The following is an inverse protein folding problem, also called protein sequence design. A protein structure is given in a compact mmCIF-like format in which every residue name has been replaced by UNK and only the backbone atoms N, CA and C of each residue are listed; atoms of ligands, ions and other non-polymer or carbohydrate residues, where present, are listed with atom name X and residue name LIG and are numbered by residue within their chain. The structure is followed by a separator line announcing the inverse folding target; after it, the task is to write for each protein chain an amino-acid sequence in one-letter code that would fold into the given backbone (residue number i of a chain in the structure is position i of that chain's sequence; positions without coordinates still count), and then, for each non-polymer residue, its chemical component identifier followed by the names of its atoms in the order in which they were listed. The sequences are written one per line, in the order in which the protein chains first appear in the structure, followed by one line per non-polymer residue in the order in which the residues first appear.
data_IF_565718639459
#
_entry.id   IF_565718639459
#
_cell.length_a   1.000
_cell.length_b   1.000
_cell.length_c   1.000
_cell.angle_alpha   90.00
_cell.angle_beta   90.00
_cell.angle_gamma   90.00
#
_symmetry.space_group_name_H-M   'P 1'
#
loop_
_entity.id
_entity.type
_entity.pdbx_description
1 polymer ?
#
# COMPACT_ATOMS: atom_id res chain seq x y z
N UNK A 1 -15.01 -35.06 -5.42
CA UNK A 1 -14.51 -33.40 -4.47
C UNK A 1 -14.10 -32.63 -3.42
N UNK A 2 -13.44 -33.05 -2.78
CA UNK A 2 -13.01 -32.22 -1.80
C UNK A 2 -13.50 -30.86 -1.75
N UNK A 3 -14.49 -30.41 -0.63
CA UNK A 3 -14.82 -28.85 -0.64
C UNK A 3 -13.01 -27.96 0.05
N UNK A 4 -13.05 -27.66 -0.51
CA UNK A 4 -12.05 -26.80 -0.49
C UNK A 4 -12.27 -25.94 1.19
N UNK A 5 -11.26 -25.73 2.07
CA UNK A 5 -11.80 -25.25 3.03
C UNK A 5 -11.72 -23.64 2.64
N UNK A 6 -12.87 -23.11 3.08
CA UNK A 6 -12.76 -21.80 3.32
C UNK A 6 -12.39 -20.60 4.34
N UNK A 7 -11.09 -20.47 4.47
CA UNK A 7 -10.69 -19.53 5.49
C UNK A 7 -11.39 -18.36 5.19
N UNK A 8 -11.68 -17.20 6.31
CA UNK A 8 -12.13 -15.81 6.76
C UNK A 8 -10.84 -14.67 6.91
N UNK A 9 -11.35 -13.77 6.69
CA UNK A 9 -10.51 -12.84 6.27
C UNK A 9 -11.50 -11.16 7.27
N UNK A 10 -10.93 -10.68 8.24
CA UNK A 10 -11.31 -9.74 8.94
C UNK A 10 -10.58 -8.20 8.89
N UNK A 11 -11.14 -7.44 8.05
CA UNK A 11 -10.68 -5.84 7.93
C UNK A 11 -10.66 -4.55 8.61
N UNK A 12 -9.14 -4.49 9.29
CA UNK A 12 -9.09 -3.02 10.01
C UNK A 12 -9.05 -1.87 9.31
N UNK A 13 -9.39 -0.86 9.66
CA UNK A 13 -8.90 0.54 8.45
C UNK A 13 -9.19 0.14 7.07
N UNK A 14 -10.77 -0.65 6.77
CA UNK A 14 -10.44 -1.40 5.71
C UNK A 14 -11.28 -0.29 4.27
N UNK A 15 -11.21 0.83 4.74
CA UNK A 15 -10.95 1.66 3.46
C UNK A 15 -12.26 1.28 2.20
N UNK A 16 -11.83 1.58 0.94
CA UNK A 16 -12.77 0.82 -0.11
C UNK A 16 -12.55 -0.84 -0.40
N UNK A 17 -11.94 -1.26 0.92
CA UNK A 17 -12.14 -2.75 1.08
C UNK A 17 -10.68 -3.74 -0.18
N UNK A 18 -9.77 -2.75 -0.13
CA UNK A 18 -8.58 -3.57 -1.32
C UNK A 18 -8.06 -4.69 -1.06
N UNK A 19 -8.07 -5.31 0.73
CA UNK A 19 -7.58 -6.24 1.39
C UNK A 19 -8.69 -7.20 0.82
N UNK A 20 -10.13 -6.91 1.18
CA UNK A 20 -11.25 -7.93 1.38
C UNK A 20 -11.37 -8.84 -0.07
N UNK A 21 -11.32 -7.27 -1.35
CA UNK A 21 -11.59 -8.25 -2.87
C UNK A 21 -10.17 -8.86 -2.92
N UNK A 22 -9.01 -8.76 -2.59
CA UNK A 22 -7.91 -9.44 -2.98
C UNK A 22 -7.61 -10.75 -2.40
N UNK A 23 -8.49 -10.71 -1.24
CA UNK A 23 -8.70 -12.29 -0.11
C UNK A 23 -9.53 -12.86 -1.01
N UNK A 24 -10.93 -12.34 -1.21
CA UNK A 24 -11.31 -12.91 -1.74
C UNK A 24 -11.38 -13.37 -2.97
N UNK A 25 -10.91 -13.28 -3.89
CA UNK A 25 -10.01 -13.48 -5.19
C UNK A 25 -9.47 -14.94 -4.86
N UNK A 26 -8.49 -15.31 -3.30
CA UNK A 26 -7.86 -15.98 -3.55
C UNK A 26 -8.51 -17.21 -2.63
N UNK A 27 -9.84 -17.25 -2.38
CA UNK A 27 -10.25 -18.33 -1.76
C UNK A 27 -11.16 -18.08 -0.13
N UNK A 28 -11.06 -16.77 0.31
CA UNK A 28 -11.23 -16.35 1.71
C UNK A 28 -12.58 -16.09 1.35
N UNK A 29 -13.34 -15.46 2.97
CA UNK A 29 -14.65 -14.99 2.82
C UNK A 29 -14.29 -13.79 3.71
N UNK A 30 -14.34 -12.08 3.03
CA UNK A 30 -14.84 -11.55 4.30
C UNK A 30 -15.65 -11.27 5.00
N UNK A 31 -15.62 -11.66 6.60
CA UNK A 31 -16.56 -11.82 7.76
C UNK A 31 -16.54 -10.50 8.51
N UNK A 32 -15.83 -9.59 8.50
CA UNK A 32 -15.50 -8.48 9.33
C UNK A 32 -15.11 -7.23 8.49
N UNK A 33 -15.57 -6.07 8.78
CA UNK A 33 -14.85 -4.41 8.19
C UNK A 33 -14.88 -3.35 8.92
N UNK A 34 -13.94 -3.11 9.66
CA UNK A 34 -13.83 -1.84 10.25
C UNK A 34 -13.57 -0.34 9.19
N UNK A 35 -13.87 0.26 9.84
CA UNK A 35 -14.15 1.56 9.08
C UNK A 35 -14.56 2.73 9.69
N UNK A 36 -14.37 4.12 9.66
CA UNK A 36 -14.64 5.27 10.39
C UNK A 36 -14.71 5.94 9.25
N UNK A 37 -14.39 5.87 7.81
CA UNK A 37 -14.82 7.13 7.14
C UNK A 37 -16.23 6.80 6.29
N UNK A 38 -17.22 7.83 6.55
CA UNK A 38 -18.97 7.40 6.03
C UNK A 38 -18.29 7.50 4.56
N UNK A 39 -17.71 7.75 3.61
CA UNK A 39 -17.16 7.19 2.19
C UNK A 39 -17.81 5.96 2.31
N UNK A 40 -16.11 5.76 2.60
CA UNK A 40 -15.68 4.13 2.65
C UNK A 40 -16.71 3.51 2.94
N UNK A 41 -17.76 3.32 4.04
CA UNK A 41 -18.03 2.94 4.73
C UNK A 41 -19.07 2.68 3.40
N UNK A 42 -19.96 3.79 2.72
CA UNK A 42 -20.58 3.56 1.76
C UNK A 42 -20.46 2.51 0.42
N UNK A 43 -19.12 2.80 -0.05
CA UNK A 43 -18.48 1.84 -0.59
C UNK A 43 -18.25 -0.03 -0.19
N UNK A 44 -18.13 0.08 1.31
CA UNK A 44 -18.15 -1.27 1.64
C UNK A 44 -19.58 -1.98 1.81
N UNK A 45 -20.75 -1.40 2.26
CA UNK A 45 -22.54 -1.24 2.43
C UNK A 45 -22.91 -2.05 1.03
N UNK A 46 -22.12 -1.56 0.27
CA UNK A 46 -22.31 -1.57 -1.75
C UNK A 46 -21.99 -3.17 -2.01
N UNK A 47 -20.66 -3.39 -1.66
CA UNK A 47 -19.70 -4.58 -2.18
C UNK A 47 -20.16 -5.35 -0.85
N UNK A 48 -20.30 -5.66 0.13
CA UNK A 48 -20.73 -6.49 1.13
C UNK A 48 -21.83 -5.93 2.12
N UNK A 49 -23.01 -6.46 1.85
CA UNK A 49 -24.07 -5.78 2.40
C UNK A 49 -24.38 -6.54 3.94
N UNK A 50 -24.10 -8.16 3.71
CA UNK A 50 -24.10 -8.77 4.91
C UNK A 50 -23.41 -8.81 5.68
N UNK A 51 -22.28 -8.80 5.41
CA UNK A 51 -20.77 -8.94 6.40
C UNK A 51 -21.12 -7.79 7.25
N UNK A 52 -20.84 -8.17 8.64
CA UNK A 52 -20.64 -7.11 9.91
C UNK A 52 -19.84 -6.24 9.97
N UNK A 53 -20.36 -4.65 10.24
CA UNK A 53 -19.30 -3.52 10.04
C UNK A 53 -18.68 -3.38 11.63
N UNK A 54 -18.10 -3.18 11.68
CA UNK A 54 -17.43 -2.23 12.75
C UNK A 54 -16.92 -0.40 12.40
N UNK A 55 -17.50 0.49 13.01
CA UNK A 55 -17.12 1.86 12.60
C UNK A 55 -15.56 2.56 13.33
N UNK A 56 -15.57 2.74 14.47
CA UNK A 56 -14.76 3.31 15.57
C UNK A 56 -13.89 1.74 16.31
N UNK A 57 -12.75 1.67 15.79
CA UNK A 57 -11.59 0.03 16.11
C UNK A 57 -11.81 0.92 18.08
N UNK A 58 -11.82 2.03 18.51
CA UNK A 58 -11.69 2.08 19.66
C UNK A 58 -13.13 1.61 20.57
N UNK A 59 -14.32 1.68 19.66
CA UNK A 59 -15.40 1.53 20.42
C UNK A 59 -16.09 -0.21 19.91
N UNK A 60 -14.97 -0.71 19.01
CA UNK A 60 -15.34 -2.09 18.90
C UNK A 60 -14.62 -3.10 20.06
N UNK A 61 -15.56 -4.09 20.77
CA UNK A 61 -14.89 -5.24 21.31
C UNK A 61 -14.56 -6.18 20.51
N UNK A 62 -13.56 -7.07 21.21
CA UNK A 62 -13.27 -8.48 20.82
C UNK A 62 -14.68 -9.19 20.76
N UNK A 63 -15.40 -9.42 21.44
CA UNK A 63 -16.69 -10.16 21.33
C UNK A 63 -17.76 -9.94 19.72
N UNK A 64 -17.36 -8.64 19.70
CA UNK A 64 -18.04 -8.20 18.26
C UNK A 64 -17.31 -8.46 17.05
N UNK A 65 -16.48 -9.16 17.14
CA UNK A 65 -15.38 -9.46 16.30
C UNK A 65 -15.89 -11.14 15.97
N UNK A 66 -16.41 -11.31 14.37
CA UNK A 66 -16.32 -12.94 14.24
C UNK A 66 -15.13 -13.58 14.02
N UNK A 67 -15.03 -14.90 14.13
CA UNK A 67 -13.72 -15.47 14.08
C UNK A 67 -13.45 -15.11 12.41
N UNK A 68 -12.10 -15.39 12.03
CA UNK A 68 -11.54 -14.89 11.10
C UNK A 68 -10.02 -15.67 11.08
N UNK A 69 -9.58 -15.83 9.97
CA UNK A 69 -7.66 -16.78 10.04
C UNK A 69 -6.90 -16.14 9.61
N UNK A 70 -7.19 -14.65 8.81
CA UNK A 70 -6.39 -13.98 8.65
C UNK A 70 -7.13 -12.20 9.24
N UNK A 71 -6.15 -11.60 9.34
CA UNK A 71 -7.06 -9.85 9.94
C UNK A 71 -5.92 -9.11 9.24
N UNK A 72 -6.30 -8.06 8.45
CA UNK A 72 -5.50 -7.40 7.59
C UNK A 72 -6.16 -5.78 8.10
N UNK A 73 -4.78 -5.08 8.57
CA UNK A 73 -4.96 -3.29 8.89
C UNK A 73 -4.00 -2.73 8.35
N UNK A 74 -4.75 -1.44 7.67
CA UNK A 74 -3.37 -0.42 7.11
C UNK A 74 -3.46 0.83 7.98
N UNK A 75 -2.96 0.49 9.58
CA UNK A 75 -3.51 1.74 10.43
C UNK A 75 -2.96 3.24 9.88
N UNK A 76 -3.49 4.44 10.19
CA UNK A 76 -3.26 5.66 9.38
C UNK A 76 -2.03 6.12 9.76
N UNK A 77 -1.53 6.26 8.16
CA UNK A 77 -0.17 6.77 8.35
C UNK A 77 0.18 8.05 8.28
N UNK A 78 -0.24 8.82 8.94
CA UNK A 78 -0.36 10.67 8.26
C UNK A 78 0.57 10.63 9.23
N UNK A 79 1.09 10.60 10.60
CA UNK A 79 1.88 11.06 11.57
C UNK A 79 3.26 10.07 11.63
N UNK A 80 3.53 9.17 10.52
CA UNK A 80 4.58 9.09 9.83
C UNK A 80 5.26 9.34 8.07
N UNK A 81 4.30 9.64 7.54
CA UNK A 81 4.37 10.07 6.07
C UNK A 81 4.92 11.66 5.84
N UNK A 82 5.69 11.43 4.70
CA UNK A 82 6.63 12.53 4.54
C UNK A 82 5.77 13.70 3.52
N UNK A 83 4.34 13.13 2.93
CA UNK A 83 3.68 13.73 1.56
C UNK A 83 3.24 14.98 2.25
N UNK A 84 2.97 15.41 3.71
CA UNK A 84 2.04 16.15 4.01
C UNK A 84 2.77 17.82 5.06
N UNK A 85 4.15 17.52 4.16
CA UNK A 85 5.13 19.25 4.30
C UNK A 85 5.15 19.43 5.61
N UNK A 86 6.20 20.22 6.47
CA UNK A 86 6.93 20.62 7.17
C UNK A 86 6.25 20.51 9.05
N UNK A 87 5.55 19.45 9.08
CA UNK A 87 4.23 19.77 10.39
C UNK A 87 5.51 18.42 11.45
N UNK A 88 5.15 18.21 12.43
CA UNK A 88 5.79 17.50 13.53
C UNK A 88 5.86 15.97 13.41
N UNK A 89 6.78 15.46 13.38
CA UNK A 89 6.57 13.75 13.28
C UNK A 89 6.05 13.19 14.60
N UNK A 90 4.78 12.93 14.50
CA UNK A 90 4.49 12.47 16.19
C UNK A 90 4.39 10.60 16.04
N UNK A 91 4.39 10.45 15.11
CA UNK A 91 4.89 8.68 14.64
C UNK A 91 3.95 7.95 15.33
N UNK A 92 3.99 7.29 16.86
CA UNK A 92 2.88 6.03 17.38
C UNK A 92 2.40 7.27 17.79
N UNK A 93 2.90 7.85 18.72
CA UNK A 93 2.79 8.91 19.92
C UNK A 93 1.07 9.79 18.87
N UNK A 94 1.40 10.06 17.86
CA UNK A 94 0.00 10.61 17.42
C UNK A 94 -1.53 9.78 16.99
N UNK A 95 -2.17 10.54 17.56
CA UNK A 95 -3.66 10.42 17.54
C UNK A 95 -4.30 9.25 16.34
N UNK A 96 -3.29 9.15 15.64
CA UNK A 96 -3.99 8.41 14.46
C UNK A 96 -3.28 7.31 14.11
N UNK A 97 -1.73 7.60 14.08
CA UNK A 97 -1.11 6.23 14.53
C UNK A 97 -0.83 5.22 15.56
N UNK A 98 -1.12 6.26 16.84
CA UNK A 98 -1.68 5.09 17.86
C UNK A 98 -3.00 4.40 17.88
N UNK A 99 -3.66 3.99 16.59
CA UNK A 99 -4.03 3.12 16.78
C UNK A 99 -3.80 1.97 16.23
N UNK A 100 -2.59 1.64 16.10
CA UNK A 100 -1.85 0.47 16.03
C UNK A 100 -2.11 0.09 17.42
N UNK A 101 -1.97 0.26 18.72
CA UNK A 101 -2.14 -0.05 19.92
C UNK A 101 -3.75 -0.99 20.25
N UNK A 102 -4.43 -0.10 19.75
CA UNK A 102 -5.75 -0.44 20.05
C UNK A 102 -5.95 -2.05 19.16
N UNK A 103 -5.27 -2.07 18.18
CA UNK A 103 -5.48 -2.86 16.74
C UNK A 103 -4.86 -4.14 18.02
N UNK A 104 -3.40 -3.76 17.92
CA UNK A 104 -2.63 -4.79 18.61
C UNK A 104 -3.18 -5.47 20.07
N UNK A 105 -4.40 -4.39 20.88
CA UNK A 105 -5.00 -5.39 21.96
C UNK A 105 -5.93 -6.11 21.47
N UNK A 106 -6.60 -5.95 20.14
CA UNK A 106 -7.98 -6.70 19.16
C UNK A 106 -7.34 -8.29 19.22
N UNK A 107 -5.92 -7.94 18.76
CA UNK A 107 -5.32 -8.88 18.52
C UNK A 107 -4.71 -9.47 19.32
N UNK A 108 -4.20 -8.76 20.23
CA UNK A 108 -4.01 -10.14 21.73
C UNK A 108 -4.88 -10.63 22.53
N UNK A 109 -6.56 -9.99 22.30
CA UNK A 109 -7.38 -10.88 22.75
C UNK A 109 -7.96 -11.80 21.91
N UNK A 110 -7.66 -12.18 20.61
CA UNK A 110 -8.55 -13.19 19.31
C UNK A 110 -7.72 -13.89 18.67
N UNK A 111 -6.13 -13.69 18.80
CA UNK A 111 -5.23 -14.38 18.52
C UNK A 111 -5.70 -14.89 17.07
N UNK A 112 -5.85 -14.26 16.19
CA UNK A 112 -6.03 -14.53 15.03
C UNK A 112 -4.74 -15.17 14.02
N UNK A 113 -4.94 -16.58 13.16
CA UNK A 113 -3.41 -17.26 12.84
C UNK A 113 -2.80 -16.23 11.92
N UNK A 114 -2.40 -15.27 11.17
CA UNK A 114 -2.03 -14.47 10.51
C UNK A 114 -2.56 -12.84 10.86
N UNK A 115 -1.70 -11.95 10.84
CA UNK A 115 -1.97 -10.74 10.79
C UNK A 115 -1.35 -10.57 9.55
N UNK A 116 -1.67 -9.63 8.63
CA UNK A 116 -0.97 -9.03 7.47
C UNK A 116 -1.27 -7.55 7.92
N UNK A 117 0.23 -6.45 8.32
CA UNK A 117 -0.15 -5.00 8.14
C UNK A 117 0.83 -4.43 6.90
N UNK A 118 -0.09 -3.56 6.56
CA UNK A 118 0.61 -2.09 5.35
C UNK A 118 0.53 -1.32 5.79
N UNK A 119 2.11 -0.47 5.50
CA UNK A 119 2.34 0.96 5.67
C UNK A 119 2.76 1.59 4.63
N UNK A 120 3.31 3.13 5.10
CA UNK A 120 4.34 3.56 3.76
C UNK A 120 6.10 3.29 3.98
N UNK A 121 6.50 3.30 3.03
CA UNK A 121 7.81 3.12 3.45
C UNK A 121 9.01 4.09 4.65
N UNK A 122 8.21 5.14 4.74
CA UNK A 122 8.78 6.25 5.78
C UNK A 122 8.79 5.24 7.10
N UNK A 123 7.91 4.39 7.72
CA UNK A 123 7.69 3.77 8.83
C UNK A 123 9.05 3.11 9.11
N UNK A 124 10.10 2.76 8.54
CA UNK A 124 11.39 2.57 8.77
C UNK A 124 12.33 3.74 9.67
N UNK A 125 11.94 4.94 9.13
CA UNK A 125 12.71 5.50 10.15
C UNK A 125 11.88 6.38 10.68
N UNK A 126 10.76 6.13 10.95
CA UNK A 126 9.45 7.32 11.95
C UNK A 126 10.33 7.31 13.47
N UNK A 127 9.82 8.52 13.77
CA UNK A 127 10.79 8.49 15.25
C UNK A 127 12.33 7.66 15.29
N UNK A 128 12.79 8.48 14.47
CA UNK A 128 14.62 7.30 14.04
C UNK A 128 14.12 6.11 14.58
N UNK A 129 13.65 5.50 14.13
CA UNK A 129 13.07 4.06 14.08
C UNK A 129 12.47 3.41 14.87
N UNK A 130 12.35 4.27 16.08
CA UNK A 130 11.56 3.58 17.30
C UNK A 130 9.99 3.26 16.79
N UNK A 131 8.76 3.55 15.82
CA UNK A 131 7.97 3.29 15.77
C UNK A 131 8.38 1.59 15.13
N UNK A 132 8.69 1.49 14.12
CA UNK A 132 8.69 0.19 13.31
C UNK A 132 9.93 -0.88 14.39
N UNK A 133 10.33 -0.12 15.35
CA UNK A 133 10.65 -1.08 16.63
C UNK A 133 9.82 -1.74 17.66
N UNK A 134 9.00 -0.58 17.70
CA UNK A 134 7.92 -0.82 18.55
C UNK A 134 6.73 -2.15 18.00
N UNK A 135 6.14 -1.69 16.85
CA UNK A 135 5.46 -2.55 16.12
C UNK A 135 6.06 -3.56 16.15
N UNK A 136 7.19 -4.28 16.13
CA UNK A 136 7.84 -5.77 15.49
C UNK A 136 8.03 -6.34 16.91
N UNK A 137 8.51 -5.21 17.92
CA UNK A 137 8.62 -5.82 19.68
C UNK A 137 7.50 -6.44 20.00
N UNK A 138 6.04 -5.43 19.87
CA UNK A 138 4.70 -5.65 20.31
C UNK A 138 4.14 -7.16 19.83
N UNK A 139 4.11 -7.50 18.58
CA UNK A 139 3.68 -8.69 17.70
C UNK A 139 4.55 -9.54 18.24
N UNK A 140 5.68 -9.39 18.49
CA UNK A 140 6.53 -10.31 18.91
C UNK A 140 6.32 -10.79 20.24
N UNK A 141 5.47 -9.67 21.02
CA UNK A 141 5.43 -10.66 22.40
C UNK A 141 4.17 -10.85 22.81
N UNK A 142 3.07 -10.53 21.84
CA UNK A 142 1.72 -11.08 21.66
C UNK A 142 2.12 -12.87 20.79
N UNK A 143 3.03 -13.16 20.51
CA UNK A 143 3.58 -14.70 19.80
C UNK A 143 3.79 -15.19 18.20
N UNK A 144 3.60 -13.60 17.85
CA UNK A 144 3.67 -13.72 16.37
C UNK A 144 5.18 -13.76 15.98
N UNK A 145 5.49 -14.43 14.92
CA UNK A 145 6.77 -14.26 14.14
C UNK A 145 6.34 -13.21 13.11
N UNK A 146 7.03 -12.51 12.81
CA UNK A 146 7.17 -10.97 11.88
C UNK A 146 8.11 -10.90 11.14
N UNK A 147 7.27 -11.65 9.76
CA UNK A 147 8.46 -11.05 8.60
C UNK A 147 7.99 -9.61 8.20
N UNK A 148 8.47 -8.85 7.43
CA UNK A 148 8.73 -7.55 6.97
C UNK A 148 9.35 -7.67 5.24
N UNK A 149 8.50 -6.93 4.56
CA UNK A 149 9.29 -6.38 3.35
C UNK A 149 8.28 -5.50 2.46
N UNK A 150 9.59 -4.80 1.77
CA UNK A 150 9.56 -3.46 1.21
C UNK A 150 9.12 -3.91 -0.31
N UNK A 151 7.98 -3.71 -0.72
CA UNK A 151 7.51 -4.01 -2.15
C UNK A 151 6.91 -2.93 -2.92
N UNK A 152 7.02 -2.86 -4.39
CA UNK A 152 6.31 -1.52 -5.30
C UNK A 152 5.21 -2.24 -6.03
N UNK A 153 4.34 -1.73 -5.89
CA UNK A 153 3.02 -2.16 -6.76
C UNK A 153 3.25 -2.07 -8.31
N UNK A 154 4.17 -1.65 -8.88
CA UNK A 154 4.78 -1.31 -10.58
C UNK A 154 5.85 -2.85 -11.08
N UNK A 155 5.71 -3.79 -9.85
CA UNK A 155 6.27 -5.07 -10.42
C UNK A 155 5.47 -5.70 -10.05
N UNK A 156 3.68 -5.90 -9.78
CA UNK A 156 3.04 -6.37 -9.82
C UNK A 156 1.71 -6.63 -10.71
N UNK A 157 1.90 -5.90 -11.80
CA UNK A 157 1.26 -6.08 -12.70
C UNK A 157 0.10 -4.82 -12.94
N UNK A 158 0.69 -3.64 -12.10
CA UNK A 158 0.37 -1.93 -12.25
C UNK A 158 1.33 -1.34 -12.32
N UNK A 159 1.13 -0.09 -13.23
CA UNK A 159 1.71 0.41 -13.33
C UNK A 159 1.94 2.11 -13.05
N UNK A 160 1.97 1.30 -11.65
CA UNK A 160 2.36 2.50 -10.15
C UNK A 160 3.23 2.30 -9.56
N UNK A 161 4.20 3.21 -8.95
CA UNK A 161 5.53 3.43 -8.32
C UNK A 161 4.75 3.68 -7.11
N UNK A 162 4.57 2.43 -6.43
CA UNK A 162 3.85 2.84 -5.01
C UNK A 162 4.61 2.25 -4.09
N UNK A 163 5.63 2.58 -3.26
CA UNK A 163 6.30 1.49 -2.27
C UNK A 163 5.87 1.67 -0.85
N UNK A 164 5.65 0.41 -0.71
CA UNK A 164 4.71 0.00 0.92
C UNK A 164 5.93 -0.85 1.35
N UNK A 165 5.92 -0.98 2.88
CA UNK A 165 6.07 -2.17 3.73
C UNK A 165 4.98 -2.92 3.74
N UNK A 166 4.98 -3.95 3.95
CA UNK A 166 4.21 -5.08 4.03
C UNK A 166 4.57 -5.88 5.49
N UNK A 167 4.25 -6.26 6.39
CA UNK A 167 4.47 -7.44 7.44
C UNK A 167 3.48 -8.61 7.26
N UNK A 168 4.10 -9.66 7.81
CA UNK A 168 3.37 -11.09 7.50
C UNK A 168 3.73 -11.32 9.05
N UNK A 169 2.79 -11.17 9.83
CA UNK A 169 2.76 -11.71 10.87
C UNK A 169 1.96 -13.20 11.46
N UNK A 170 2.71 -14.30 11.68
CA UNK A 170 1.94 -15.70 11.75
C UNK A 170 2.26 -16.31 13.70
N UNK A 171 1.36 -16.53 13.89
CA UNK A 171 0.84 -16.73 15.32
C UNK A 171 2.12 -18.06 15.64
N UNK A 172 3.17 -17.88 16.47
CA UNK A 172 4.02 -19.26 16.43
C UNK A 172 4.83 -20.11 15.31
N UNK A 173 4.54 -19.25 14.03
CA UNK A 173 5.29 -19.90 12.86
C UNK A 173 6.32 -18.91 11.70
N UNK A 174 7.55 -19.04 12.40
CA UNK A 174 8.43 -18.16 11.26
C UNK A 174 8.72 -18.62 9.88
N UNK A 175 8.40 -20.18 10.40
CA UNK A 175 8.85 -20.60 9.07
C UNK A 175 7.65 -19.87 8.27
N UNK A 176 6.27 -19.95 8.12
CA UNK A 176 5.16 -19.58 7.25
C UNK A 176 5.33 -17.94 7.29
N UNK A 177 5.60 -17.16 8.20
CA UNK A 177 5.69 -16.01 7.75
C UNK A 177 6.74 -15.29 6.83
N UNK A 178 7.93 -16.21 6.93
CA UNK A 178 8.51 -15.82 5.89
C UNK A 178 8.86 -16.15 4.10
N UNK A 179 7.68 -17.28 4.09
CA UNK A 179 7.16 -18.10 2.95
C UNK A 179 6.43 -16.81 2.35
N UNK A 180 5.39 -16.39 3.25
CA UNK A 180 4.45 -15.41 2.47
C UNK A 180 5.61 -14.01 1.83
N UNK A 181 6.28 -13.72 2.73
CA UNK A 181 6.99 -12.33 2.02
C UNK A 181 8.26 -12.56 1.20
N UNK A 182 8.95 -13.42 0.94
CA UNK A 182 10.40 -14.06 0.53
C UNK A 182 10.62 -15.17 -0.65
N UNK A 183 10.87 -14.99 -1.50
CA UNK A 183 11.02 -15.91 -2.84
C UNK A 183 12.38 -16.98 -2.36
N UNK A 184 12.77 -17.83 -2.24
CA UNK A 184 13.91 -18.39 -2.11
C UNK A 184 15.69 -18.05 -3.16
N UNK A 185 14.49 -17.93 -4.20
CA UNK A 185 15.80 -17.43 -5.09
C UNK A 185 15.87 -15.94 -5.52
N UNK A 186 15.44 -15.26 -4.00
CA UNK A 186 15.77 -13.76 -4.30
C UNK A 186 14.92 -12.83 -5.09
N UNK A 187 14.83 -11.98 -4.80
CA UNK A 187 14.28 -10.60 -5.62
C UNK A 187 15.16 -10.50 -6.84
N UNK A 188 14.52 -9.87 -8.28
CA UNK A 188 14.96 -9.59 -9.36
C UNK A 188 15.10 -8.11 -8.70
N UNK A 189 17.03 -7.55 -9.66
CA UNK A 189 16.87 -6.83 -9.61
C UNK A 189 16.88 -5.91 -10.81
N UNK A 190 15.90 -4.94 -10.68
CA UNK A 190 15.64 -4.00 -12.12
C UNK A 190 17.03 -3.16 -12.28
N UNK A 191 16.90 -2.62 -13.23
CA UNK A 191 18.29 -1.51 -14.40
C UNK A 191 17.42 -0.85 -14.60
N UNK A 192 17.57 0.65 -14.26
CA UNK A 192 17.15 1.69 -14.76
C UNK A 192 15.99 2.14 -14.60
N UNK A 193 15.14 1.86 -13.49
CA UNK A 193 13.67 2.35 -12.85
C UNK A 193 13.29 3.87 -13.11
N UNK A 194 14.58 4.71 -12.84
CA UNK A 194 14.23 5.92 -13.45
C UNK A 194 13.51 6.27 -14.65
N UNK A 195 13.89 5.62 -15.85
CA UNK A 195 13.65 5.98 -17.66
C UNK A 195 12.27 5.45 -17.38
N UNK A 196 11.67 4.74 -16.61
CA UNK A 196 10.05 4.60 -17.03
C UNK A 196 9.00 5.68 -16.39
N UNK A 197 9.68 6.32 -15.92
CA UNK A 197 9.08 7.96 -15.22
C UNK A 197 9.12 8.83 -16.33
N UNK A 198 9.90 8.69 -17.75
CA UNK A 198 10.61 9.32 -18.78
C UNK A 198 10.16 8.55 -20.02
N UNK A 199 10.39 7.61 -20.41
CA UNK A 199 9.88 6.97 -21.20
C UNK A 199 8.22 6.95 -21.73
N UNK A 200 8.32 7.74 -22.96
CA UNK A 200 6.76 7.74 -23.28
C UNK A 200 6.61 6.30 -23.78
N UNK A 201 4.86 5.63 -23.38
CA UNK A 201 4.42 4.37 -23.62
C UNK A 201 3.46 4.48 -24.81
N UNK A 202 2.79 5.62 -25.58
CA UNK A 202 2.28 5.36 -26.59
C UNK A 202 3.85 5.37 -27.54
N UNK A 203 2.79 5.33 -29.22
CA UNK A 203 3.65 5.39 -30.68
C UNK A 203 3.65 7.11 -30.71
N UNK A 204 4.91 7.12 -31.28
CA UNK A 204 5.23 8.52 -31.78
C UNK A 204 3.90 9.09 -32.93
N UNK A 205 3.21 10.33 -32.46
CA UNK A 205 2.05 10.95 -33.20
C UNK A 205 1.00 10.23 -32.90
N UNK A 206 0.98 9.32 -31.88
CA UNK A 206 -0.24 8.93 -30.77
C UNK A 206 -0.72 9.86 -29.69
N UNK A 207 -1.84 9.57 -29.67
CA UNK A 207 -2.79 10.17 -28.08
C UNK A 207 -3.28 8.98 -27.35
N UNK A 208 -3.25 9.34 -26.06
CA UNK A 208 -2.93 9.92 -25.49
C UNK A 208 -1.50 9.57 -24.89
N UNK A 209 -0.59 10.41 -24.43
CA UNK A 209 0.76 10.73 -24.16
C UNK A 209 0.89 10.61 -22.60
N UNK A 210 1.35 9.50 -22.33
CA UNK A 210 1.51 9.22 -20.85
C UNK A 210 3.26 8.37 -20.56
N UNK A 211 3.81 8.56 -19.49
CA UNK A 211 5.14 7.93 -19.56
C UNK A 211 4.62 6.20 -19.19
N UNK A 212 5.98 5.24 -19.21
CA UNK A 212 5.43 3.90 -18.74
C UNK A 212 4.81 3.33 -17.47
N UNK A 213 5.44 4.43 -16.53
CA UNK A 213 4.50 4.08 -14.82
C UNK A 213 4.56 5.55 -14.31
N UNK A 214 3.24 5.72 -14.02
CA UNK A 214 2.66 6.50 -12.94
C UNK A 214 3.54 6.60 -11.08
N UNK A 215 3.32 7.94 -11.13
CA UNK A 215 4.17 8.32 -9.60
C UNK A 215 2.72 7.61 -8.79
N UNK A 216 3.16 7.53 -7.23
CA UNK A 216 2.12 6.98 -6.52
C UNK A 216 1.13 7.73 -5.90
N UNK A 217 -0.31 7.11 -6.09
CA UNK A 217 -1.42 8.04 -5.96
C UNK A 217 -1.09 8.23 -4.25
N UNK A 218 -1.75 9.66 -4.38
CA UNK A 218 -1.90 10.41 -2.70
C UNK A 218 -3.16 10.75 -2.63
N UNK A 219 -3.72 10.70 -1.10
CA UNK A 219 -5.31 10.87 -0.66
C UNK A 219 -5.67 12.43 -1.16
N UNK A 220 -4.29 13.10 -1.81
CA UNK A 220 -4.57 14.61 -2.35
C UNK A 220 -4.17 15.09 -3.68
N UNK A 221 -4.14 13.79 -3.99
CA UNK A 221 -3.88 13.83 -5.44
C UNK A 221 -5.18 14.43 -6.61
N UNK A 222 -6.19 14.49 -6.44
CA UNK A 222 -7.68 15.36 -6.63
C UNK A 222 -7.32 17.02 -6.62
N UNK A 223 -6.60 17.41 -5.32
CA UNK A 223 -6.55 18.75 -5.39
C UNK A 223 -5.19 19.27 -5.34
N UNK A 224 -4.26 20.76 -5.45
CA UNK A 224 -3.08 21.05 -5.78
C UNK A 224 -2.28 21.04 -4.08
N UNK A 225 -1.74 20.38 -4.16
CA UNK A 225 -0.81 20.60 -2.90
C UNK A 225 0.47 21.08 -3.26
N UNK A 226 0.98 21.56 -3.83
CA UNK A 226 2.68 21.86 -4.27
C UNK A 226 3.63 20.56 -4.73
N UNK A 227 3.12 19.43 -4.93
CA UNK A 227 3.69 18.94 -5.19
C UNK A 227 3.83 17.85 -6.65
N UNK A 228 3.46 19.08 -7.33
CA UNK A 228 2.75 18.48 -9.05
C UNK A 228 4.30 18.33 -9.65
N UNK A 229 5.25 18.31 -9.66
CA UNK A 229 6.13 17.49 -10.31
C UNK A 229 6.28 15.64 -10.28
N UNK A 230 5.57 15.70 -9.15
CA UNK A 230 5.46 13.69 -8.66
C UNK A 230 3.94 13.29 -9.00
N UNK A 231 3.34 14.51 -9.59
CA UNK A 231 1.88 13.49 -10.09
C UNK A 231 2.37 13.39 -11.57
N UNK A 232 1.23 12.07 -12.03
CA UNK A 232 1.03 11.97 -13.02
C UNK A 232 -0.31 12.75 -14.01
N UNK A 233 -0.10 13.41 -15.33
CA UNK A 233 -1.01 13.82 -16.00
C UNK A 233 -1.49 13.26 -17.34
N UNK A 234 -2.17 13.37 -18.44
CA UNK A 234 -2.31 12.61 -19.09
C UNK A 234 -2.47 14.07 -20.26
N UNK A 235 -1.70 13.53 -21.65
CA UNK A 235 -1.42 14.30 -22.71
C UNK A 235 -2.23 13.69 -23.54
N UNK A 236 -3.62 14.95 -24.01
CA UNK A 236 -4.32 14.08 -24.58
C UNK A 236 -4.11 15.75 -26.08
N UNK A 237 -5.08 15.37 -27.11
CA UNK A 237 -4.69 15.77 -28.52
C UNK A 237 -5.65 17.58 -28.43
N UNK A 238 -6.50 17.38 -27.40
CA UNK A 238 -6.60 19.17 -26.95
C UNK A 238 -6.84 19.23 -25.69
N UNK A 239 -5.82 19.10 -25.03
CA UNK A 239 -5.13 19.75 -23.62
C UNK A 239 -4.56 18.76 -22.72
N UNK A 240 -4.26 19.22 -21.54
CA UNK A 240 -3.85 18.28 -20.16
C UNK A 240 -4.72 17.75 -19.05
N UNK A 241 -4.96 16.83 -18.80
CA UNK A 241 -5.89 16.33 -17.97
C UNK A 241 -5.25 15.45 -16.98
N UNK A 242 -5.85 15.58 -15.30
CA UNK A 242 -5.80 15.05 -14.50
C UNK A 242 -6.10 13.53 -15.19
N UNK A 243 -5.53 12.45 -14.36
CA UNK A 243 -6.67 10.86 -14.42
C UNK A 243 -7.40 10.72 -13.73
N UNK A 244 -8.78 10.40 -14.27
CA UNK A 244 -10.02 10.40 -13.55
C UNK A 244 -9.84 9.46 -12.28
N UNK A 245 -11.26 8.89 -11.73
CA UNK A 245 -11.14 8.02 -11.03
C UNK A 245 -11.43 6.73 -11.00
N UNK A 246 -11.72 6.51 -12.62
CA UNK A 246 -11.84 5.18 -13.11
C UNK A 246 -10.07 5.02 -13.52
N UNK A 247 -9.63 5.38 -13.87
CA UNK A 247 -8.13 5.26 -14.99
C UNK A 247 -7.23 5.01 -13.20
N UNK A 248 -7.95 5.89 -12.20
CA UNK A 248 -7.02 5.77 -10.60
C UNK A 248 -7.16 4.48 -10.15
N UNK A 249 -8.71 3.87 -10.25
CA UNK A 249 -9.31 2.67 -9.60
C UNK A 249 -8.45 1.71 -10.53
N UNK A 250 -8.21 1.67 -11.75
CA UNK A 250 -7.27 0.67 -12.42
C UNK A 250 -6.07 0.69 -12.16
N UNK A 251 -5.49 1.92 -11.65
CA UNK A 251 -3.76 2.00 -11.12
C UNK A 251 -3.94 1.31 -10.18
N UNK A 252 -4.65 1.27 -9.31
CA UNK A 252 -4.49 0.37 -8.17
C UNK A 252 -5.02 -1.03 -7.76
N UNK A 253 -5.36 -1.89 -9.15
CA UNK A 253 -6.35 -2.89 -9.41
C UNK A 253 -7.58 -3.10 -9.05
N UNK A 254 -8.23 -1.86 -8.85
CA UNK A 254 -9.63 -2.19 -8.71
C UNK A 254 -10.57 -2.74 -9.85
N UNK A 255 -11.48 -3.54 -9.94
CA UNK A 255 -12.75 -3.27 -10.63
C UNK A 255 -12.91 -1.99 -11.48
N UNK A 256 -13.82 -1.87 -12.16
CA UNK A 256 -13.62 -0.52 -13.10
C UNK A 256 -15.40 -0.01 -12.24
N UNK A 257 -15.34 0.81 -11.84
CA UNK A 257 -16.55 1.69 -11.29
C UNK A 257 -16.47 1.33 -9.66
N UNK A 258 -15.55 0.95 -8.96
CA UNK A 258 -15.21 0.47 -8.01
C UNK A 258 -15.85 0.96 -6.34
N UNK A 259 -15.63 2.50 -6.79
CA UNK A 259 -16.13 3.57 -6.15
C UNK A 259 -17.03 4.32 -6.81
N UNK A 260 -17.79 4.21 -7.73
CA UNK A 260 -19.07 4.82 -7.95
C UNK A 260 -20.15 4.11 -6.93
N UNK A 261 -20.91 5.55 -6.16
CA UNK A 261 -22.28 5.30 -5.37
C UNK A 261 -23.14 5.72 -6.11
N UNK A 262 -24.23 4.84 -6.48
CA UNK A 262 -25.63 4.83 -7.31
C UNK A 262 -26.59 6.30 -6.81
N UNK A 263 -26.42 6.37 -5.14
CA UNK A 263 -27.50 7.22 -4.39
C UNK A 263 -26.64 8.20 -4.01
N UNK A 264 -25.59 8.70 -4.17
CA UNK A 264 -24.70 9.94 -3.64
C UNK A 264 -25.39 11.20 -3.28
N UNK A 265 -25.77 11.81 -2.39
CA UNK A 265 -25.98 12.92 -2.10
C UNK A 265 -25.43 14.03 -2.05
N UNK A 266 -24.88 14.45 -3.16
CA UNK A 266 -23.99 15.83 -3.07
C UNK A 266 -23.71 15.39 -4.80
N UNK A 267 -23.10 16.50 -5.03
CA UNK A 267 -22.69 16.99 -6.41
C UNK A 267 -21.10 15.67 -7.15
N UNK A 268 -21.36 16.12 -8.66
CA UNK A 268 -19.94 15.15 -8.75
C UNK A 268 -18.67 15.34 -8.57
N UNK A 269 -18.44 16.64 -8.77
CA UNK A 269 -16.97 17.20 -7.69
C UNK A 269 -16.75 16.42 -6.58
N UNK A 270 -17.67 16.58 -5.47
CA UNK A 270 -17.47 16.37 -4.04
C UNK A 270 -17.79 14.74 -4.18
N UNK A 271 -17.85 14.47 -5.10
CA UNK A 271 -18.20 12.75 -5.16
C UNK A 271 -16.27 12.11 -5.57
N UNK A 272 -16.21 12.88 -7.15
CA UNK A 272 -14.64 12.81 -6.95
C UNK A 272 -13.68 12.89 -6.28
N UNK A 273 -13.78 13.82 -5.35
CA UNK A 273 -12.66 14.05 -4.41
C UNK A 273 -12.95 13.14 -3.36
N UNK A 274 -14.06 12.73 -2.72
CA UNK A 274 -14.21 12.00 -1.88
C UNK A 274 -13.45 10.28 -2.18
N UNK A 275 -13.84 9.70 -3.88
CA UNK A 275 -13.63 8.71 -4.46
C UNK A 275 -11.76 8.54 -4.88
N UNK A 276 -11.15 10.18 -5.32
CA UNK A 276 -9.32 10.21 -5.50
C UNK A 276 -8.55 9.87 -4.11
N UNK A 277 -9.41 10.06 -2.95
CA UNK A 277 -9.13 10.28 -1.49
C UNK A 277 -9.10 8.79 -1.26
N UNK A 278 -9.67 8.55 -1.31
CA UNK A 278 -10.09 6.84 -0.79
C UNK A 278 -9.09 5.97 -1.71
N UNK A 279 -9.15 6.23 -2.85
CA UNK A 279 -8.08 5.62 -3.85
C UNK A 279 -6.55 5.71 -3.64
N UNK A 280 -6.37 6.81 -3.32
CA UNK A 280 -4.80 7.28 -2.64
C UNK A 280 -4.68 6.71 -1.47
N UNK A 281 -5.43 6.31 -0.84
CA UNK A 281 -5.34 5.68 0.52
C UNK A 281 -5.27 4.54 0.37
N UNK A 282 -6.17 3.92 -0.77
CA UNK A 282 -6.30 2.23 -0.95
C UNK A 282 -4.88 1.59 -1.16
N UNK A 283 -4.90 0.50 -0.42
CA UNK A 283 -3.87 -0.78 -0.83
C UNK A 283 -3.78 -1.27 -2.30
N UNK A 284 -2.83 -1.50 -2.54
CA UNK A 284 -2.63 -2.34 -4.29
C UNK A 284 -3.04 -3.74 -4.46
N UNK A 285 -4.06 -3.79 -4.80
CA UNK A 285 -4.81 -5.17 -5.01
C UNK A 285 -3.68 -5.68 -5.64
N UNK A 286 -3.12 -5.82 -6.76
CA UNK A 286 -2.07 -7.12 -7.11
C UNK A 286 -0.57 -7.51 -6.14
N UNK A 287 -0.23 -6.76 -5.52
CA UNK A 287 0.46 -7.05 -4.44
C UNK A 287 -0.14 -7.88 -3.21
N UNK A 288 -1.56 -7.13 -3.08
CA UNK A 288 -2.31 -8.19 -1.57
C UNK A 288 -2.68 -9.33 -1.92
N UNK A 289 -3.20 -9.68 -3.37
CA UNK A 289 -3.32 -10.90 -3.94
C UNK A 289 -1.90 -11.88 -4.27
N UNK A 290 -0.94 -11.25 -3.80
CA UNK A 290 0.29 -12.01 -4.37
C UNK A 290 0.76 -12.46 -2.97
N UNK A 291 0.69 -11.74 -2.17
CA UNK A 291 0.66 -12.35 -0.47
C UNK A 291 -0.72 -12.89 -0.30
N UNK A 292 -1.95 -12.84 -0.39
CA UNK A 292 -3.04 -14.07 -0.33
C UNK A 292 -3.07 -15.15 -0.73
N UNK A 293 -2.43 -15.25 -2.15
CA UNK A 293 -2.25 -16.35 -2.38
C UNK A 293 -1.23 -17.18 -1.55
N UNK A 294 -0.38 -16.70 -1.38
CA UNK A 294 0.90 -17.29 -0.28
C UNK A 294 0.34 -17.80 1.02
N UNK A 295 -0.28 -16.73 1.23
CA UNK A 295 -1.35 -17.23 2.97
C UNK A 295 -1.86 -18.18 3.20
N UNK A 296 -2.96 -18.17 1.71
CA UNK A 296 -3.80 -19.27 1.60
C UNK A 296 -3.00 -21.01 1.18
N UNK A 297 -2.08 -20.65 0.26
CA UNK A 297 -1.23 -21.60 0.46
C UNK A 297 -0.71 -22.28 1.84
N UNK A 298 -0.01 -21.71 2.39
CA UNK A 298 0.79 -21.78 3.95
C UNK A 298 -0.44 -22.18 4.69
N UNK A 299 -1.63 -21.66 5.17
CA UNK A 299 -2.82 -21.91 5.81
C UNK A 299 -3.18 -23.76 5.75
N UNK A 300 -2.73 -23.73 4.03
CA UNK A 300 -3.43 -24.87 3.76
C UNK A 300 -2.26 -26.27 3.60
N UNK A 301 -1.29 -25.82 4.35
CA UNK A 301 -0.75 -26.86 4.73
C UNK A 301 -0.29 -27.40 6.20
N UNK A 302 -0.26 -28.60 6.40
CA UNK A 302 -0.27 -29.08 7.61
C UNK A 302 1.82 -29.58 7.80
N UNK A 303 2.47 -28.75 7.23
CA UNK A 303 3.59 -28.94 7.35
C UNK A 303 4.51 -28.34 8.89
N UNK A 304 4.58 -28.90 9.33
CA UNK A 304 5.32 -28.33 10.86
C UNK A 304 6.87 -27.99 10.15
N UNK A 305 7.81 -27.49 10.32
CA UNK A 305 9.16 -27.15 10.49
C UNK A 305 9.69 -26.54 11.84
N UNK A 306 10.38 -27.36 12.31
CA UNK A 306 11.63 -26.94 13.52
C UNK A 306 12.30 -25.71 12.58
N UNK A 307 12.16 -24.52 13.71
CA UNK A 307 12.72 -23.36 13.42
C UNK A 307 14.22 -23.02 13.69
N UNK A 308 14.81 -22.72 12.23
CA UNK A 308 16.19 -22.59 12.39
C UNK A 308 16.45 -21.11 12.16
N UNK A 309 17.22 -20.51 12.89
CA UNK A 309 18.06 -19.10 11.78
C UNK A 309 18.88 -19.44 11.18
N UNK A 310 19.50 -20.77 11.07
CA UNK A 310 20.34 -20.65 9.97
C UNK A 310 19.93 -21.56 8.58
N UNK A 311 19.00 -21.82 8.93
CA UNK A 311 17.75 -22.38 7.25
C UNK A 311 17.59 -21.23 7.13
N UNK A 312 17.16 -20.33 7.38
CA UNK A 312 17.64 -19.26 6.52
C UNK A 312 18.13 -18.44 5.77
N UNK A 313 19.30 -18.27 6.77
CA UNK A 313 20.25 -17.81 5.31
C UNK A 313 21.36 -18.86 4.70
N UNK A 314 20.40 -19.55 4.33
CA UNK A 314 21.07 -21.18 4.03
C UNK A 314 20.01 -21.17 2.46
N UNK A 315 18.58 -21.05 2.65
CA UNK A 315 17.46 -20.97 2.03
C UNK A 315 16.83 -19.98 0.81
N UNK A 316 16.99 -18.51 1.79
CA UNK A 316 16.71 -17.34 0.92
C UNK A 316 18.03 -16.62 0.78
N UNK A 317 17.65 -16.08 -0.64
CA UNK A 317 19.43 -15.42 -1.39
C UNK A 317 19.33 -14.06 -0.67
N UNK A 318 17.93 -13.35 -0.41
CA UNK A 318 17.89 -11.58 0.39
C UNK A 318 18.70 -11.84 1.53
N UNK A 319 18.68 -13.04 2.77
CA UNK A 319 18.84 -13.47 3.81
C UNK A 319 20.27 -13.64 4.69
N UNK A 320 21.13 -14.00 2.86
CA UNK A 320 22.60 -14.85 3.09
C UNK A 320 23.79 -14.09 3.71
N UNK A 321 23.34 -12.53 3.72
CA UNK A 321 24.29 -11.32 4.16
C UNK A 321 23.54 -10.89 5.75
N UNK A 322 22.36 -11.09 5.85
CA UNK A 322 21.68 -11.25 7.22
C UNK A 322 22.33 -11.45 8.68
N UNK A 323 22.49 -10.63 8.94
CA UNK A 323 23.17 -10.58 11.01
C UNK A 323 21.88 -11.40 12.21
N UNK A 324 22.56 -12.10 12.50
CA UNK A 324 21.20 -12.10 13.62
C UNK A 324 21.51 -11.33 14.61
N UNK A 325 20.45 -10.49 15.45
CA UNK A 325 20.18 -9.61 16.31
C UNK A 325 19.63 -10.31 17.82
N UNK A 326 20.03 -10.16 18.59
CA UNK A 326 19.47 -10.86 19.63
C UNK A 326 18.73 -10.15 21.23
N UNK A 327 18.91 -8.40 20.80
CA UNK A 327 18.86 -7.50 21.49
C UNK A 327 17.17 -6.95 21.39
N UNK A 328 16.29 -7.72 20.39
CA UNK A 328 15.06 -7.07 19.93
C UNK A 328 14.29 -6.68 21.67
N UNK A 329 14.53 -7.88 22.87
CA UNK A 329 13.13 -7.32 23.88
C UNK A 329 13.97 -6.04 24.79
N UNK A 330 15.26 -5.89 24.59
CA UNK A 330 16.15 -5.39 25.38
C UNK A 330 16.49 -3.96 24.35
N UNK A 331 16.15 -3.66 23.96
CA UNK A 331 15.81 -2.38 23.29
C UNK A 331 14.59 -1.81 23.54
N UNK A 332 15.00 -0.20 24.12
CA UNK A 332 14.33 0.38 24.62
C UNK A 332 13.90 1.58 23.84
N UNK A 333 13.02 1.25 22.94
CA UNK A 333 12.06 2.25 21.94
C UNK A 333 11.92 3.69 22.60
N UNK A 334 11.85 3.49 23.65
CA UNK A 334 11.07 4.93 24.73
C UNK A 334 12.27 5.93 24.78
N UNK A 335 13.45 5.23 24.81
CA UNK A 335 14.56 6.58 24.77
C UNK A 335 14.96 7.23 23.55
N UNK A 336 14.47 8.71 23.55
CA UNK A 336 14.32 9.48 21.93
C UNK A 336 15.23 10.01 21.54
N UNK A 337 17.03 9.55 22.56
CA UNK A 337 18.24 9.86 21.96
C UNK A 337 19.15 8.59 21.04
N UNK A 338 18.29 7.56 20.91
CA UNK A 338 18.49 6.29 20.23
C UNK A 338 18.01 6.78 18.76
N UNK A 339 18.79 5.53 17.98
CA UNK A 339 18.58 5.53 16.80
C UNK A 339 18.52 4.79 15.91
N UNK A 340 17.47 3.91 15.76
CA UNK A 340 17.33 2.43 14.92
C UNK A 340 17.77 2.67 13.31
N UNK A 341 18.64 1.71 12.62
CA UNK A 341 18.45 1.34 11.40
C UNK A 341 17.71 0.32 10.61
N UNK A 342 16.47 0.29 10.16
CA UNK A 342 15.86 -1.23 9.81
C UNK A 342 16.21 -1.24 8.28
N UNK A 343 16.70 -2.51 8.27
CA UNK A 343 16.80 -2.83 6.87
C UNK A 343 15.08 -3.12 6.14
N UNK A 344 15.44 -2.91 5.06
CA UNK A 344 14.11 -2.97 4.30
C UNK A 344 12.75 -4.30 3.81
N UNK A 345 13.39 -5.78 4.29
CA UNK A 345 12.96 -6.54 4.65
C UNK A 345 14.09 -7.47 6.05
N UNK A 346 13.19 -8.48 6.50
CA UNK A 346 13.72 -9.34 7.99
C UNK A 346 12.38 -10.09 8.34
N UNK A 347 12.61 -11.01 9.26
CA UNK A 347 12.12 -11.56 10.22
C UNK A 347 12.64 -11.40 11.69
N UNK A 348 11.25 -11.21 12.55
CA UNK A 348 11.38 -11.58 13.67
C UNK A 348 11.04 -12.29 14.76
N UNK A 349 11.55 -13.13 15.69
CA UNK A 349 11.08 -14.11 16.47
C UNK A 349 11.85 -14.46 17.91
N UNK A 350 11.31 -14.63 18.91
CA UNK A 350 11.38 -14.93 20.12
C UNK A 350 12.41 -13.74 20.93
N UNK A 351 12.20 -12.75 21.02
CA UNK A 351 13.21 -11.81 20.84
C UNK A 351 14.41 -11.53 20.32
N UNK A 352 14.81 -12.30 19.29
CA UNK A 352 15.91 -12.28 18.03
C UNK A 352 14.79 -11.00 16.86
N UNK A 353 16.36 -10.56 16.18
CA UNK A 353 15.60 -10.66 14.72
C UNK A 353 16.72 -10.65 13.85
N UNK A 354 16.66 -10.91 12.20
CA UNK A 354 17.64 -10.65 11.39
C UNK A 354 16.69 -10.10 10.06
N UNK A 355 17.75 -8.84 9.75
CA UNK A 355 17.27 -7.83 8.68
C UNK A 355 17.83 -7.74 7.46
N UNK A 356 17.54 -7.65 6.47
CA UNK A 356 17.83 -7.64 5.28
C UNK A 356 18.12 -6.78 4.30
N UNK A 357 18.75 -6.36 3.10
CA UNK A 357 19.16 -5.80 2.09
C UNK A 357 18.20 -6.24 1.26
N UNK A 358 16.64 -5.99 1.02
CA UNK A 358 16.00 -6.37 -0.05
C UNK A 358 15.47 -5.47 -1.34
N UNK A 359 15.62 -6.05 -2.64
CA UNK A 359 14.91 -4.87 -3.68
C UNK A 359 13.22 -5.00 -3.26
N UNK A 360 12.84 -4.13 -3.89
CA UNK A 360 11.25 -3.89 -3.98
C UNK A 360 10.41 -4.77 -5.09
N UNK A 361 10.94 -5.55 -5.19
CA UNK A 361 10.76 -6.87 -6.34
C UNK A 361 10.14 -8.15 -5.90
N UNK A 362 9.21 -9.44 -6.53
CA UNK A 362 9.05 -10.47 -6.37
C UNK A 362 10.54 -11.16 -7.01
N UNK A 363 10.40 -12.22 -6.79
CA UNK A 363 11.32 -12.90 -7.91
C UNK A 363 10.83 -13.13 -9.21
N UNK A 364 9.83 -12.64 -9.57
CA UNK A 364 9.11 -12.97 -11.20
C UNK A 364 8.31 -11.31 -11.57
N UNK A 365 8.78 -10.51 -11.83
CA UNK A 365 8.37 -9.18 -12.51
C UNK A 365 7.05 -9.14 -13.27
N UNK A 366 6.10 -8.90 -13.08
CA UNK A 366 4.76 -8.66 -13.85
C UNK A 366 4.87 -7.25 -14.57
N UNK A 367 4.95 -6.98 -15.71
CA UNK A 367 4.99 -5.64 -16.73
C UNK A 367 3.85 -5.34 -16.65
N UNK A 368 3.26 -4.40 -16.80
CA UNK A 368 2.38 -3.21 -17.38
C UNK A 368 2.67 -2.40 -17.78
N UNK A 369 1.56 -1.43 -18.63
CA UNK A 369 1.92 0.20 -19.16
C UNK A 369 0.75 0.89 -18.58
N UNK A 370 1.22 2.03 -18.36
CA UNK A 370 0.03 2.90 -18.14
C UNK A 370 -1.00 3.16 -19.25
N UNK A 371 -0.40 3.61 -20.32
CA UNK A 371 -1.46 3.44 -21.34
C UNK A 371 -2.17 2.30 -21.59
N UNK A 372 -2.49 1.47 -20.97
CA UNK A 372 -3.13 0.09 -20.90
C UNK A 372 -4.67 0.68 -20.30
N UNK A 373 -4.16 1.67 -19.02
CA UNK A 373 -5.36 2.11 -18.28
C UNK A 373 -5.88 3.16 -18.65
N UNK A 374 -5.01 3.72 -19.37
CA UNK A 374 -5.96 5.43 -19.95
C UNK A 374 -7.11 5.33 -20.84
N UNK A 375 -8.36 6.10 -20.55
CA UNK A 375 -9.70 6.32 -21.06
C UNK A 375 -8.97 7.02 -22.30
N UNK A 376 -9.52 6.38 -23.53
CA UNK A 376 -9.26 7.00 -24.41
C UNK A 376 -10.43 7.75 -25.33
N UNK A 377 -11.76 7.27 -24.93
CA UNK A 377 -13.21 7.79 -25.54
C UNK A 377 -13.40 9.14 -24.62
N UNK A 378 -14.02 10.06 -25.03
CA UNK A 378 -14.52 11.35 -24.52
C UNK A 378 -14.82 11.41 -23.18
N UNK A 379 -13.44 11.98 -22.38
CA UNK A 379 -13.24 12.16 -21.15
C UNK A 379 -14.02 13.83 -21.11
N UNK A 380 -14.60 13.91 -19.88
CA UNK A 380 -15.01 15.10 -19.63
C UNK A 380 -14.24 16.35 -19.23
N UNK A 381 -14.62 16.97 -19.88
CA UNK A 381 -13.87 18.81 -19.46
C UNK A 381 -13.44 19.15 -17.91
N UNK A 382 -14.27 18.53 -16.99
CA UNK A 382 -13.51 18.83 -15.71
C UNK A 382 -12.41 18.16 -15.22
N UNK A 383 -11.99 17.35 -16.03
CA UNK A 383 -10.35 16.78 -15.57
C UNK A 383 -9.40 17.51 -16.43
N UNK A 384 -9.74 18.36 -17.67
CA UNK A 384 -8.44 19.41 -18.07
C UNK A 384 -7.99 20.35 -17.41
N UNK A 385 -6.93 20.57 -17.60
CA UNK A 385 -6.57 21.67 -16.36
C UNK A 385 -6.51 23.04 -17.24
N UNK A 386 -6.55 24.54 -16.31
CA UNK A 386 -6.42 25.90 -17.13
C UNK A 386 -5.60 26.17 -17.54
N UNK A 387 -5.29 27.27 -18.71
CA UNK A 387 -3.92 27.81 -18.73
C UNK A 387 -3.09 28.41 -17.33
N UNK A 388 -4.08 28.68 -16.44
CA UNK A 388 -3.11 29.36 -15.09
C UNK A 388 -2.89 27.83 -14.24
N UNK A 389 -3.83 26.63 -14.00
CA UNK A 389 -3.10 25.56 -13.82
C UNK A 389 -1.79 25.31 -13.87
N UNK A 390 -1.62 25.27 -15.73
CA UNK A 390 -0.36 24.97 -16.23
C UNK A 390 0.66 25.61 -15.83
N UNK A 391 0.50 27.19 -16.05
CA UNK A 391 1.88 28.07 -15.32
C UNK A 391 2.43 27.41 -14.27
N UNK A 392 1.16 27.55 -13.00
CA UNK A 392 1.64 26.96 -11.75
C UNK A 392 2.29 26.08 -11.69
N UNK A 393 1.97 24.82 -12.36
CA UNK A 393 2.36 23.41 -12.15
C UNK A 393 4.09 23.98 -12.61
N UNK A 394 4.32 24.66 -13.85
CA UNK A 394 5.50 24.83 -14.88
C UNK A 394 6.82 25.56 -13.59
N UNK A 395 5.98 26.53 -13.28
CA UNK A 395 6.48 27.81 -12.04
C UNK A 395 7.11 26.44 -10.89
N UNK A 396 6.76 25.76 -10.25
CA UNK A 396 6.78 25.35 -9.27
C UNK A 396 7.77 23.81 -9.42
N UNK A 397 7.54 23.73 -10.82
CA UNK A 397 8.59 22.52 -11.66
C UNK A 397 10.15 23.14 -11.62
N UNK A 398 10.10 24.17 -12.27
CA UNK A 398 11.25 25.27 -11.80
C UNK A 398 12.01 25.59 -11.22
N UNK A 399 11.72 25.84 -10.11
CA UNK A 399 11.65 26.60 -8.92
C UNK A 399 12.41 25.20 -8.13
N UNK A 400 11.97 24.32 -8.17
CA UNK A 400 12.87 22.90 -7.82
C UNK A 400 13.80 21.90 -8.47
N UNK A 401 14.00 22.59 -9.74
CA UNK A 401 15.17 22.37 -10.54
C UNK A 401 14.66 20.33 -11.14
N UNK A 402 13.13 20.55 -11.05
CA UNK A 402 13.07 19.36 -11.73
C UNK A 402 12.53 19.14 -13.43
N UNK A 403 12.82 17.96 -13.39
CA UNK A 403 12.72 17.53 -14.63
C UNK A 403 10.86 16.68 -15.61
N UNK A 404 9.84 17.19 -16.30
CA UNK A 404 8.88 16.44 -16.21
C UNK A 404 9.06 15.37 -17.34
N UNK A 405 8.21 14.47 -17.56
CA UNK A 405 8.00 14.37 -18.80
C UNK A 405 7.63 14.86 -19.79
N UNK A 406 8.99 14.68 -21.54
CA UNK A 406 8.78 15.36 -22.42
C UNK A 406 7.40 15.82 -22.59
N UNK A 407 7.02 15.06 -23.05
CA UNK A 407 5.64 15.94 -23.92
C UNK A 407 4.86 16.32 -22.87
N UNK A 408 4.42 16.24 -21.72
CA UNK A 408 3.85 17.04 -20.54
C UNK A 408 4.28 18.28 -20.47
N UNK A 409 5.97 18.25 -20.17
CA UNK A 409 6.18 19.78 -20.43
C UNK A 409 5.99 20.67 -21.99
N UNK A 410 5.55 19.93 -23.44
CA UNK A 410 5.58 20.74 -24.11
C UNK A 410 4.27 21.10 -24.47
N UNK A 411 3.04 20.41 -23.51
CA UNK A 411 1.77 20.47 -24.01
C UNK A 411 1.56 21.29 -22.21
N UNK A 412 1.98 21.45 -21.84
CA UNK A 412 1.60 22.33 -20.22
C UNK A 412 2.18 24.03 -21.08
N UNK A 413 3.70 24.04 -21.47
CA UNK A 413 3.90 25.42 -21.95
C UNK A 413 2.80 25.70 -22.91
N UNK A 414 2.30 24.98 -24.66
CA UNK A 414 1.23 25.39 -25.29
C UNK A 414 -0.17 25.61 -24.39
N UNK A 415 -0.20 24.94 -23.59
CA UNK A 415 -1.82 25.19 -22.54
C UNK A 415 -1.54 26.75 -21.92
N UNK A 416 0.04 27.30 -21.18
CA UNK A 416 0.02 27.96 -20.79
C UNK A 416 -0.55 29.29 -21.90
N UNK A 417 0.69 29.03 -23.09
CA UNK A 417 -0.21 30.13 -24.26
C UNK A 417 -1.42 30.90 -24.38
N UNK A 418 -2.24 29.70 -24.04
CA UNK A 418 -3.77 29.94 -24.77
C UNK A 418 -4.38 30.93 -23.52
N UNK A 419 -4.13 31.75 -22.88
CA UNK A 419 -4.40 32.83 -22.29
C UNK A 419 -4.52 34.15 -22.26
#
# INVERSE_FOLDING_TARGET
MTKKKKYAVSSFFAGIGGFDIAFERNGFATNFLCEINPFCQSILSQHWPDVKKGNDINEIQSSDIPHSDVWCGGFPCQDISLARGASRRLGLNGTRSGLFYRYAELIAEKKPEVVIIENVAGLFNSNKGHDFGVIIQTMTSLGYAVSWRLLNSRYFGVPQSRTRVYLCCWLNNPTKAVKVLFDECGAEKSKRERLDFITEASKPNEYPKVPNVSYCLAASSGRHTGTDWSRTYVVCHDGVRRMTPLESERLQGFPDKWTELQNFNGNDDDLNTLRYTAIGNAVSIPVVEWIAKRVYAELSTSEQFEWDWHHIQTTYKDFKKGELHDSLNDMDFTDVDQNHKWQKGGIAWNGLYMDCLVSPTPSTIIKSSLLDLIEKDDVSSMYYLSPNAAEGILRRVDNQGRTLFSPLRIALEKLKDNK
#
